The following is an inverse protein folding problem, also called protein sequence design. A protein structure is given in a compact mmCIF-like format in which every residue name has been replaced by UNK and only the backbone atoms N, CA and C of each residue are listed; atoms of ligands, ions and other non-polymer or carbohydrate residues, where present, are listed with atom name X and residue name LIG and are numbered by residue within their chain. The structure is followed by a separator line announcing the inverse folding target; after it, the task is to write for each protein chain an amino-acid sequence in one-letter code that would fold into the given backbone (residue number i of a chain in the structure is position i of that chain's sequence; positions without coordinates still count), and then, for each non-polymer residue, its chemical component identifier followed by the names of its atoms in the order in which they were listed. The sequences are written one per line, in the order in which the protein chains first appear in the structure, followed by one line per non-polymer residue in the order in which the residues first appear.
data_IF_734048716281
#
_entry.id   IF_734048716281
#
_cell.length_a   1.000
_cell.length_b   1.000
_cell.length_c   1.000
_cell.angle_alpha   90.00
_cell.angle_beta   90.00
_cell.angle_gamma   90.00
#
_symmetry.space_group_name_H-M   'P 1'
#
loop_
_entity.id
_entity.type
_entity.pdbx_description
1 polymer ?
#
# COMPACT_ATOMS: atom_id res chain seq x y z
N UNK A 1 5.72 1.24 -5.04
CA UNK A 1 6.30 0.21 -5.86
C UNK A 1 4.76 -0.48 -5.47
N UNK A 2 4.62 -1.27 -6.22
CA UNK A 2 3.42 -2.44 -5.98
C UNK A 2 4.61 -3.67 -6.10
N UNK A 3 4.05 -4.87 -5.05
CA UNK A 3 4.69 -6.52 -5.16
C UNK A 3 3.63 -7.32 -4.77
N UNK A 4 3.45 -8.43 -5.69
CA UNK A 4 2.81 -9.14 -5.02
C UNK A 4 3.69 -10.46 -4.69
N UNK A 5 3.12 -11.28 -3.48
CA UNK A 5 3.65 -12.14 -2.77
C UNK A 5 2.41 -13.65 -2.32
N UNK A 6 2.62 -14.17 -3.62
CA UNK A 6 1.25 -14.99 -3.49
C UNK A 6 0.00 -14.50 -3.62
N UNK A 7 -1.13 -14.97 -2.44
CA UNK A 7 -2.25 -14.15 -2.22
C UNK A 7 -2.01 -12.75 -1.32
N UNK A 8 -0.93 -12.33 -1.34
CA UNK A 8 -0.64 -11.15 -0.16
C UNK A 8 -0.38 -9.99 -1.44
N UNK A 9 -0.93 -8.94 -1.60
CA UNK A 9 -0.59 -7.88 -2.42
C UNK A 9 0.14 -6.97 -1.66
N UNK A 10 0.77 -6.14 -1.96
CA UNK A 10 1.76 -5.11 -1.29
C UNK A 10 1.86 -3.83 -2.29
N UNK A 11 1.72 -2.64 -1.63
CA UNK A 11 1.93 -1.18 -2.19
C UNK A 11 2.40 -0.26 -1.28
N UNK A 12 3.40 0.85 -1.75
CA UNK A 12 4.42 1.41 -1.06
C UNK A 12 4.28 2.59 -2.06
N UNK A 13 3.99 3.70 -1.05
CA UNK A 13 4.74 4.86 -1.64
C UNK A 13 5.29 5.96 -0.35
N UNK A 14 5.69 6.59 -0.77
CA UNK A 14 6.14 7.93 0.15
C UNK A 14 5.86 9.26 -0.25
N UNK A 15 5.32 9.99 1.11
CA UNK A 15 4.58 11.54 1.42
C UNK A 15 5.22 11.72 2.23
N UNK A 16 5.91 13.30 1.90
CA UNK A 16 6.66 14.06 2.67
C UNK A 16 8.35 13.03 3.47
N UNK A 17 7.84 12.76 4.25
CA UNK A 17 8.97 12.08 4.79
C UNK A 17 8.71 11.06 5.49
N UNK A 18 7.24 10.47 5.09
CA UNK A 18 6.77 9.22 5.58
C UNK A 18 6.95 8.06 4.46
N UNK A 19 7.13 7.00 4.79
CA UNK A 19 7.14 5.77 3.54
C UNK A 19 6.06 5.12 4.02
N UNK A 20 4.87 5.03 3.42
CA UNK A 20 3.34 4.57 3.65
C UNK A 20 3.59 3.11 3.08
N UNK A 21 3.30 1.75 3.79
CA UNK A 21 3.35 0.63 2.87
C UNK A 21 2.31 -0.15 4.03
N UNK A 22 1.22 -0.68 2.60
CA UNK A 22 0.02 -1.37 2.87
C UNK A 22 0.53 -2.86 2.29
N UNK A 23 -0.01 -3.91 3.22
CA UNK A 23 0.16 -5.13 2.69
C UNK A 23 -0.87 -6.22 3.02
N UNK A 24 -1.75 -7.14 2.60
CA UNK A 24 -2.63 -7.66 2.44
C UNK A 24 -2.93 -8.87 1.80
N UNK A 25 -3.84 -9.85 2.30
CA UNK A 25 -4.64 -11.03 1.69
C UNK A 25 -5.99 -10.25 0.63
N UNK A 26 -5.84 -9.04 0.57
CA UNK A 26 -6.19 -8.26 -0.75
C UNK A 26 -6.38 -7.54 -2.26
N UNK A 27 -7.27 -7.62 -3.28
CA UNK A 27 -6.54 -7.09 -4.32
C UNK A 27 -5.82 -6.51 -4.26
N UNK A 28 -5.30 -6.17 -5.69
CA UNK A 28 -4.04 -5.14 -5.27
C UNK A 28 -4.74 -3.31 -5.89
N UNK A 29 -5.77 -3.64 -6.13
CA UNK A 29 -6.46 -1.88 -6.01
C UNK A 29 -6.75 -1.94 -4.92
N UNK A 30 -7.39 -2.71 -3.91
CA UNK A 30 -7.57 -2.74 -2.69
C UNK A 30 -6.63 -2.04 -1.34
N UNK A 31 -4.91 -2.30 -2.10
CA UNK A 31 -3.98 -2.13 -1.18
C UNK A 31 -4.04 -0.44 -1.70
N UNK A 32 -3.83 -0.48 -3.12
CA UNK A 32 -3.53 1.06 -3.75
C UNK A 32 -4.84 2.29 -2.98
N UNK A 33 -6.06 1.85 -2.99
CA UNK A 33 -6.70 2.68 -2.15
C UNK A 33 -6.86 2.69 -1.15
N UNK A 34 -6.23 2.11 -0.28
CA UNK A 34 -6.44 2.25 1.00
C UNK A 34 -5.00 2.96 1.43
N UNK A 35 -3.65 2.76 1.06
CA UNK A 35 -2.32 3.21 0.38
C UNK A 35 -2.75 4.91 0.21
N UNK A 36 -3.52 5.32 -0.85
CA UNK A 36 -3.43 6.63 -0.97
C UNK A 36 -4.54 7.36 -0.28
N UNK A 37 -5.31 6.66 0.86
CA UNK A 37 -6.18 7.21 1.59
C UNK A 37 -5.77 7.55 2.71
N UNK A 38 -4.76 6.93 2.95
CA UNK A 38 -3.88 7.39 4.18
C UNK A 38 -3.20 8.31 4.10
N UNK A 39 -3.22 9.25 5.38
CA UNK A 39 -2.80 10.90 5.39
C UNK A 39 -1.72 11.01 6.84
N UNK A 40 -0.57 10.98 6.84
CA UNK A 40 -0.10 11.27 7.90
C UNK A 40 0.09 12.54 8.65
N UNK A 41 0.12 12.19 9.83
CA UNK A 41 -0.49 14.11 10.89
C UNK A 41 0.99 14.39 11.33
#
# INVERSE_FOLDING_TARGET
GARSLGVTNAFGRVEGDYQITVVGEVPLDTVKIIGNSFRPK
#
